data_IF_573841276036
#
_entry.id   IF_573841276036
#
_cell.length_a   1.000
_cell.length_b   1.000
_cell.length_c   1.000
_cell.angle_alpha   90.00
_cell.angle_beta   90.00
_cell.angle_gamma   90.00
#
_symmetry.space_group_name_H-M   'P 1'
#
loop_
_entity.id
_entity.type
_entity.pdbx_description
1 polymer ?
#
# COMPACT_ATOMS: atom_id res chain seq x y z
N UNK A 1 10.38 18.47 46.86
CA UNK A 1 9.30 18.49 46.48
C UNK A 1 9.39 18.59 44.91
N UNK A 2 8.89 16.97 44.52
CA UNK A 2 9.06 16.29 42.75
C UNK A 2 8.14 17.08 42.15
N UNK A 3 8.80 18.34 41.34
CA UNK A 3 7.93 18.49 39.84
C UNK A 3 7.79 17.72 39.33
N UNK A 4 6.57 16.99 39.23
CA UNK A 4 5.84 15.75 38.02
C UNK A 4 5.69 16.61 37.00
N UNK A 5 6.64 16.42 35.65
CA UNK A 5 6.07 16.88 34.45
C UNK A 5 4.71 16.23 34.27
N UNK A 6 3.74 16.72 34.00
CA UNK A 6 2.44 16.25 33.45
C UNK A 6 2.74 15.62 32.27
N UNK A 7 2.23 14.21 32.66
CA UNK A 7 2.42 13.53 30.66
C UNK A 7 1.76 14.79 29.69
N UNK A 8 2.29 15.42 29.47
CA UNK A 8 1.50 16.71 27.51
C UNK A 8 0.65 15.76 27.10
N UNK A 9 -0.54 15.81 27.32
CA UNK A 9 -2.25 15.26 26.71
C UNK A 9 -1.18 15.32 25.43
N UNK A 10 -0.43 14.36 24.95
CA UNK A 10 0.15 14.18 23.05
C UNK A 10 -1.35 14.12 23.10
N UNK A 11 -2.33 15.15 22.11
CA UNK A 11 -3.00 15.13 21.11
C UNK A 11 -1.78 14.57 19.70
N UNK A 12 -2.37 12.90 19.99
CA UNK A 12 -2.82 12.72 18.72
C UNK A 12 -2.49 13.63 17.65
N UNK A 13 -1.55 14.03 16.72
CA UNK A 13 -2.22 14.99 15.70
C UNK A 13 -3.07 14.30 14.98
N UNK A 14 -4.20 14.55 15.14
CA UNK A 14 -5.18 13.81 13.97
C UNK A 14 -4.99 14.72 12.41
N UNK A 15 -3.95 13.77 12.32
CA UNK A 15 -3.08 13.99 11.04
C UNK A 15 -4.81 13.82 10.44
N UNK A 16 -5.23 15.29 9.47
CA UNK A 16 -6.19 15.56 8.80
C UNK A 16 -5.74 15.13 7.25
N UNK A 17 -4.84 14.74 7.02
CA UNK A 17 -4.48 14.41 5.80
C UNK A 17 -5.42 13.08 5.14
N UNK A 18 -6.25 13.05 4.15
CA UNK A 18 -6.74 11.99 3.65
C UNK A 18 -5.73 11.02 3.32
N UNK A 19 -6.06 9.58 3.99
CA UNK A 19 -5.18 8.36 3.79
C UNK A 19 -6.16 7.85 2.69
N UNK A 20 -5.54 7.26 1.24
CA UNK A 20 -6.28 6.52 0.34
C UNK A 20 -5.86 4.84 0.34
N UNK A 21 -6.59 4.31 1.07
CA UNK A 21 -6.46 2.77 1.06
C UNK A 21 -6.80 2.27 -0.41
N UNK A 22 -5.62 1.41 -1.16
CA UNK A 22 -5.27 1.20 -2.42
C UNK A 22 -4.83 -0.42 -2.43
N UNK A 23 -5.78 -1.48 -2.53
CA UNK A 23 -5.68 -2.98 -2.52
C UNK A 23 -5.73 -3.58 -3.59
N UNK A 24 -4.49 -4.18 -4.26
CA UNK A 24 -4.33 -4.55 -5.73
C UNK A 24 -4.36 -6.00 -5.22
N UNK A 25 -5.67 -6.62 -5.82
CA UNK A 25 -6.04 -7.84 -6.11
C UNK A 25 -5.19 -8.72 -7.00
N UNK A 26 -4.02 -9.52 -7.12
CA UNK A 26 -3.49 -9.87 -8.32
C UNK A 26 -3.81 -11.58 -8.35
N UNK A 27 -4.02 -11.67 -9.43
CA UNK A 27 -4.13 -13.27 -10.07
C UNK A 27 -2.45 -13.81 -9.96
N UNK A 28 -2.21 -14.96 -9.66
CA UNK A 28 -0.56 -15.79 -10.00
C UNK A 28 -1.28 -16.95 -10.44
N UNK A 29 -2.67 -17.43 -10.61
CA UNK A 29 -3.09 -18.39 -11.36
C UNK A 29 -1.86 -18.97 -12.64
N UNK A 30 -2.21 -20.67 -12.72
CA UNK A 30 -1.56 -20.85 -13.90
C UNK A 30 -1.67 -20.37 -14.96
N UNK A 31 -3.04 -19.82 -15.42
CA UNK A 31 -2.95 -18.99 -16.41
C UNK A 31 -1.96 -17.91 -16.89
N UNK A 32 -1.63 -17.30 -15.79
CA UNK A 32 -0.66 -15.89 -15.71
C UNK A 32 0.68 -16.27 -16.42
N UNK A 33 0.88 -17.93 -16.03
CA UNK A 33 2.45 -18.08 -16.55
C UNK A 33 2.67 -17.46 -18.11
N UNK A 34 4.08 -16.98 -18.22
CA UNK A 34 4.22 -16.31 -19.37
C UNK A 34 4.54 -15.11 -19.42
N UNK A 35 3.92 -14.41 -20.58
CA UNK A 35 3.39 -13.38 -20.91
C UNK A 35 2.55 -12.25 -20.09
N UNK A 36 1.78 -12.98 -19.60
CA UNK A 36 1.05 -12.00 -18.54
C UNK A 36 0.83 -11.79 -17.72
N UNK A 37 1.95 -12.52 -16.36
CA UNK A 37 2.31 -12.18 -15.57
C UNK A 37 3.73 -11.15 -15.44
N UNK A 38 4.42 -11.30 -16.91
CA UNK A 38 5.62 -9.86 -17.13
C UNK A 38 4.88 -8.78 -17.32
N UNK A 39 3.81 -8.76 -18.12
CA UNK A 39 2.95 -7.72 -18.33
C UNK A 39 2.49 -6.93 -17.17
N UNK A 40 1.93 -8.20 -16.28
CA UNK A 40 1.41 -7.74 -14.71
C UNK A 40 2.67 -6.97 -13.58
N UNK A 41 4.00 -7.47 -13.87
CA UNK A 41 4.97 -7.06 -13.31
C UNK A 41 5.16 -6.04 -13.88
N UNK A 42 5.42 -5.46 -15.25
CA UNK A 42 5.61 -4.41 -16.19
C UNK A 42 4.42 -3.17 -15.37
N UNK A 43 3.03 -3.15 -15.63
CA UNK A 43 2.31 -2.18 -14.75
C UNK A 43 2.61 -2.38 -13.28
N UNK A 44 2.65 -2.76 -12.81
CA UNK A 44 3.05 -2.54 -11.26
C UNK A 44 4.29 -1.50 -11.14
N UNK A 45 5.22 -1.65 -11.88
CA UNK A 45 5.92 -0.41 -11.99
C UNK A 45 5.71 0.41 -12.63
N UNK A 46 5.15 0.37 -13.78
CA UNK A 46 4.64 1.89 -14.05
C UNK A 46 3.32 2.44 -13.05
N UNK A 47 2.66 1.81 -12.63
CA UNK A 47 2.07 2.08 -11.54
C UNK A 47 2.18 2.85 -10.01
N UNK A 48 3.67 2.41 -9.70
CA UNK A 48 4.69 3.16 -8.73
C UNK A 48 5.40 3.90 -9.45
N UNK A 49 5.58 4.42 -10.24
CA UNK A 49 6.59 5.10 -10.89
C UNK A 49 5.70 6.39 -11.12
N UNK A 50 4.15 5.99 -11.28
CA UNK A 50 3.15 7.18 -11.72
C UNK A 50 2.68 7.78 -10.52
N UNK A 51 2.67 6.47 -9.61
CA UNK A 51 2.48 7.01 -7.75
C UNK A 51 3.47 8.13 -7.47
N UNK A 52 4.55 7.48 -7.75
CA UNK A 52 6.05 8.63 -6.78
C UNK A 52 5.80 9.93 -7.64
N UNK A 53 5.28 9.79 -9.08
CA UNK A 53 5.34 11.14 -9.92
C UNK A 53 4.64 12.27 -9.38
N UNK A 54 3.68 11.80 -8.45
CA UNK A 54 2.96 12.60 -8.12
C UNK A 54 2.76 12.97 -6.28
N UNK A 55 3.55 14.30 -6.02
CA UNK A 55 3.60 14.62 -4.63
C UNK A 55 2.55 13.97 -3.60
N UNK A 56 1.56 14.26 -4.15
CA UNK A 56 -0.12 14.15 -3.45
C UNK A 56 -0.24 12.63 -2.85
N UNK A 57 -0.16 11.99 -4.02
CA UNK A 57 -0.71 10.87 -4.28
C UNK A 57 0.33 9.79 -3.47
N UNK A 58 1.22 9.91 -3.81
CA UNK A 58 2.80 9.27 -2.88
C UNK A 58 2.66 10.01 -1.25
N UNK A 59 1.84 10.61 -0.59
CA UNK A 59 1.95 10.81 0.59
C UNK A 59 0.10 10.65 1.15
N UNK A 60 -0.92 10.16 0.50
CA UNK A 60 -2.18 9.70 0.66
C UNK A 60 -2.67 8.37 0.36
N UNK A 61 -1.57 8.12 -0.80
CA UNK A 61 -1.87 6.25 -1.14
C UNK A 61 -0.97 5.49 0.10
N UNK A 62 -1.91 4.36 0.20
CA UNK A 62 -1.55 3.39 1.22
C UNK A 62 -1.54 2.19 0.57
N UNK A 63 -0.53 1.13 -0.35
CA UNK A 63 -1.02 0.44 -1.25
C UNK A 63 -0.74 -0.42 -0.58
N UNK A 64 -1.56 -2.01 -0.35
CA UNK A 64 -1.67 -3.09 0.16
C UNK A 64 -2.11 -4.28 -1.35
N UNK A 65 -0.87 -5.20 -1.31
CA UNK A 65 -0.86 -6.52 -2.25
C UNK A 65 -1.44 -7.25 -1.99
N UNK A 66 -2.69 -8.30 -2.04
CA UNK A 66 -2.73 -9.40 -2.10
C UNK A 66 -3.10 -10.40 -3.49
N UNK A 67 -2.15 -11.43 -3.05
CA UNK A 67 -1.97 -12.07 -4.58
C UNK A 67 -3.12 -13.43 -4.24
N UNK A 68 -3.34 -13.87 -5.15
CA UNK A 68 -4.56 -15.09 -5.49
C UNK A 68 -4.17 -16.59 -5.93
N UNK A 69 -4.23 -17.74 -5.82
CA UNK A 69 -3.81 -18.36 -7.03
C UNK A 69 -2.26 -19.26 -6.42
N UNK A 70 -1.92 -20.30 -7.00
CA UNK A 70 -2.99 -21.36 -7.29
C UNK A 70 -3.53 -22.07 -5.99
N UNK A 71 -5.09 -22.31 -6.27
CA UNK A 71 -5.44 -23.05 -5.10
C UNK A 71 -4.75 -24.16 -4.57
N UNK A 72 -4.47 -23.83 -2.90
CA UNK A 72 -3.79 -24.97 -2.39
C UNK A 72 -4.52 -25.77 -1.09
N UNK A 73 -4.78 -26.89 -1.83
CA UNK A 73 -6.09 -27.87 -1.39
C UNK A 73 -4.58 -28.68 0.00
N UNK A 74 -4.58 -27.82 0.92
CA UNK A 74 -4.12 -28.40 2.32
C UNK A 74 -5.59 -29.49 2.66
#
# INVERSE_FOLDING_TARGET
>A
MTDQIAFGTTEFADNPEPRCPCLLLLDISASMNGTPIAELNKGLITFKDELAADQLAMKRVEVAIVTFGPVRTE
#
